data_IF_614274422262
#
_entry.id   IF_614274422262
#
_cell.length_a   1.000
_cell.length_b   1.000
_cell.length_c   1.000
_cell.angle_alpha   90.00
_cell.angle_beta   90.00
_cell.angle_gamma   90.00
#
_symmetry.space_group_name_H-M   'P 1'
#
loop_
_entity.id
_entity.type
_entity.pdbx_description
1 polymer ?
#
# COMPACT_ATOMS: atom_id res chain seq x y z
N UNK A 1 -29.23 22.59 64.51
CA UNK A 1 -28.26 22.47 63.42
C UNK A 1 -27.31 21.32 63.82
N UNK A 2 -27.49 20.69 62.28
CA UNK A 2 -27.01 20.21 61.07
C UNK A 2 -25.73 18.91 61.52
N UNK A 3 -25.91 17.75 60.89
CA UNK A 3 -26.72 17.11 59.24
C UNK A 3 -26.25 15.86 59.91
N UNK A 4 -27.29 14.88 59.93
CA UNK A 4 -27.39 13.28 59.64
C UNK A 4 -26.97 13.07 58.09
N UNK A 5 -26.21 12.56 57.85
CA UNK A 5 -26.29 12.12 56.12
C UNK A 5 -26.32 10.59 55.97
N UNK A 6 -27.17 9.69 56.04
CA UNK A 6 -27.35 8.72 55.37
C UNK A 6 -25.82 7.59 54.41
N UNK A 7 -25.84 6.18 55.69
CA UNK A 7 -25.22 5.76 54.56
C UNK A 7 -26.10 5.31 53.56
N UNK A 8 -25.30 5.21 52.30
CA UNK A 8 -25.53 4.52 50.72
C UNK A 8 -24.90 3.18 50.46
N UNK A 9 -25.00 2.59 51.00
CA UNK A 9 -24.14 0.92 50.77
C UNK A 9 -24.70 1.00 48.90
N UNK A 10 -23.16 1.20 47.85
CA UNK A 10 -23.59 0.86 46.23
C UNK A 10 -22.46 -0.11 46.42
N UNK A 11 -22.57 -0.92 46.14
CA UNK A 11 -21.91 -2.45 45.68
C UNK A 11 -21.28 -2.40 44.16
N UNK A 12 -20.11 -2.99 43.84
CA UNK A 12 -19.66 -2.99 42.83
C UNK A 12 -20.10 -2.64 41.30
N UNK A 13 -19.11 -2.30 40.17
CA UNK A 13 -18.67 -3.12 39.56
C UNK A 13 -17.33 -3.24 38.89
N UNK A 14 -16.18 -4.06 39.51
CA UNK A 14 -15.40 -4.95 38.82
C UNK A 14 -15.41 -4.49 37.02
N UNK A 15 -15.09 -3.70 36.36
CA UNK A 15 -15.26 -4.13 34.98
C UNK A 15 -13.38 -3.49 34.70
N UNK A 16 -12.76 -4.65 34.36
CA UNK A 16 -11.85 -5.18 33.58
C UNK A 16 -11.49 -4.34 32.41
N UNK A 17 -10.24 -4.03 32.87
CA UNK A 17 -9.05 -3.15 32.03
C UNK A 17 -8.95 -4.35 30.72
N UNK A 18 -10.10 -4.10 29.84
CA UNK A 18 -9.45 -5.04 28.41
C UNK A 18 -8.05 -4.24 27.63
N UNK A 19 -6.90 -4.88 28.50
CA UNK A 19 -5.61 -4.09 27.59
C UNK A 19 -6.07 -5.37 26.54
N UNK A 20 -6.50 -4.45 25.13
CA UNK A 20 -6.50 -5.15 24.38
C UNK A 20 -5.56 -5.04 23.39
N UNK A 21 -4.79 -6.27 23.44
CA UNK A 21 -3.70 -6.75 22.83
C UNK A 21 -3.83 -6.81 21.38
N UNK A 22 -3.75 -5.68 20.38
CA UNK A 22 -3.04 -6.33 19.03
C UNK A 22 -4.00 -6.07 18.47
N UNK A 23 -5.13 -5.31 17.85
CA UNK A 23 -5.39 -4.51 16.93
C UNK A 23 -3.95 -3.95 16.24
N UNK A 24 -3.05 -4.94 15.32
CA UNK A 24 -1.93 -4.33 14.88
C UNK A 24 -2.58 -3.75 13.68
N UNK A 25 -1.74 -2.72 14.10
CA UNK A 25 -2.71 -1.59 12.14
C UNK A 25 -1.89 -1.99 10.98
N UNK A 26 -2.23 -3.17 10.94
CA UNK A 26 -1.37 -3.43 9.23
C UNK A 26 -2.49 -2.14 8.60
N UNK A 27 -1.10 -2.07 8.19
CA UNK A 27 -1.70 -0.84 6.74
C UNK A 27 -2.62 -1.88 5.95
N UNK A 28 -3.62 -1.53 5.23
CA UNK A 28 -4.09 -2.28 4.17
C UNK A 28 -3.51 -2.61 3.10
N UNK A 29 -2.59 -3.55 3.04
CA UNK A 29 -1.72 -4.28 2.11
C UNK A 29 -2.81 -4.81 1.50
N UNK A 30 -3.44 -4.14 0.70
CA UNK A 30 -3.69 -3.81 -1.01
C UNK A 30 -2.45 -3.44 -1.14
N UNK A 31 -2.06 -4.41 -1.54
CA UNK A 31 -0.27 -4.55 -2.60
C UNK A 31 -1.82 -4.88 -3.82
N UNK A 32 -2.51 -4.27 -4.43
CA UNK A 32 -2.80 -3.59 -5.83
C UNK A 32 -1.37 -3.05 -6.41
N UNK A 33 -0.53 -4.14 -7.06
CA UNK A 33 0.02 -3.63 -7.57
C UNK A 33 -0.38 -2.75 -9.50
N UNK A 34 -1.24 -2.06 -9.06
CA UNK A 34 -1.71 -1.55 -10.00
C UNK A 34 -0.76 -0.25 -10.41
N UNK A 35 -0.27 0.38 -9.80
CA UNK A 35 1.89 1.37 -10.30
C UNK A 35 2.29 -0.06 -10.82
N UNK A 36 2.17 -1.07 -11.28
CA UNK A 36 2.64 -1.62 -13.26
C UNK A 36 1.68 -0.94 -14.04
N UNK A 37 2.31 0.52 -14.30
CA UNK A 37 1.87 0.96 -15.10
C UNK A 37 2.94 0.17 -16.68
N UNK A 38 2.20 -0.70 -16.81
CA UNK A 38 2.69 -1.46 -18.16
C UNK A 38 3.20 -0.23 -19.20
N UNK A 39 4.44 0.05 -18.92
CA UNK A 39 5.06 1.02 -20.22
C UNK A 39 4.84 -0.19 -21.63
N UNK A 40 4.08 0.27 -22.49
CA UNK A 40 4.02 -0.45 -23.75
C UNK A 40 5.92 -0.27 -23.98
N UNK A 41 6.51 -1.38 -23.75
CA UNK A 41 8.07 -1.66 -24.37
C UNK A 41 8.21 -1.86 -25.68
N UNK A 42 8.05 -1.00 -26.96
CA UNK A 42 7.99 -0.98 -28.40
C UNK A 42 9.25 -1.36 -28.82
N UNK A 43 9.93 -1.91 -27.90
CA UNK A 43 11.14 -2.62 -28.52
C UNK A 43 10.80 -4.83 -28.67
N UNK A 44 10.74 -4.95 -29.64
CA UNK A 44 10.63 -6.15 -29.98
C UNK A 44 12.49 -6.89 -30.04
N UNK A 45 11.95 -8.09 -28.84
CA UNK A 45 13.19 -9.06 -28.78
C UNK A 45 14.21 -8.99 -27.74
N UNK A 46 13.94 -9.70 -26.73
CA UNK A 46 15.12 -10.44 -25.85
C UNK A 46 14.08 -10.84 -24.45
N UNK A 47 14.84 -11.65 -24.32
CA UNK A 47 14.52 -13.39 -23.67
C UNK A 47 13.03 -12.44 -22.11
N UNK A 48 12.27 -13.53 -21.88
CA UNK A 48 11.60 -13.13 -20.82
C UNK A 48 11.91 -13.70 -19.50
N UNK A 49 12.51 -12.58 -19.10
CA UNK A 49 12.74 -12.71 -17.94
C UNK A 49 11.77 -12.20 -16.77
N UNK A 50 11.90 -13.12 -15.37
CA UNK A 50 10.77 -13.06 -14.79
C UNK A 50 10.07 -11.81 -13.78
N UNK A 51 9.34 -11.39 -14.17
CA UNK A 51 8.54 -10.04 -13.88
C UNK A 51 8.85 -10.18 -12.02
N UNK A 52 9.92 -9.08 -12.01
CA UNK A 52 10.15 -8.72 -10.25
C UNK A 52 9.34 -7.76 -10.01
N UNK A 53 8.65 -7.51 -9.18
CA UNK A 53 7.81 -6.58 -8.61
C UNK A 53 7.67 -5.37 -8.06
N UNK A 54 8.98 -4.79 -7.94
CA UNK A 54 9.73 -3.83 -7.10
C UNK A 54 10.96 -3.28 -7.37
N UNK A 55 10.57 -1.80 -8.00
CA UNK A 55 11.45 -1.14 -8.40
C UNK A 55 12.85 -0.15 -7.35
N UNK A 56 12.00 -0.47 -6.23
CA UNK A 56 13.59 -0.14 -5.40
C UNK A 56 13.64 -1.32 -4.10
N UNK A 57 14.50 -1.56 -3.88
CA UNK A 57 15.06 -2.30 -2.76
C UNK A 57 14.47 -1.92 -1.51
N UNK A 58 15.01 -1.17 -1.26
CA UNK A 58 14.50 -0.69 0.08
C UNK A 58 12.74 -0.93 0.19
N UNK A 59 11.97 -0.54 -0.93
CA UNK A 59 10.23 -1.45 -0.54
C UNK A 59 10.70 -2.57 -0.59
N UNK A 60 11.22 -3.69 -1.30
CA UNK A 60 11.36 -4.89 -0.77
C UNK A 60 11.49 -5.34 0.58
N UNK A 61 12.62 -4.76 1.34
CA UNK A 61 13.07 -4.97 2.52
C UNK A 61 11.63 -4.14 3.64
N UNK A 62 11.27 -3.38 3.16
CA UNK A 62 9.48 -2.88 4.02
C UNK A 62 8.29 -4.36 3.65
N UNK A 63 8.40 -4.82 2.72
CA UNK A 63 6.87 -5.65 2.60
C UNK A 63 7.54 -6.61 3.53
N UNK A 64 8.90 -7.30 3.43
CA UNK A 64 9.61 -7.90 4.38
C UNK A 64 9.52 -8.34 5.60
N UNK A 65 9.83 -7.15 6.23
CA UNK A 65 9.49 -6.54 7.70
C UNK A 65 8.08 -6.80 8.11
N UNK A 66 6.70 -5.99 6.52
CA UNK A 66 5.80 -6.15 7.07
C UNK A 66 5.13 -7.58 7.36
N UNK A 67 5.52 -8.44 6.13
CA UNK A 67 4.87 -10.17 6.41
C UNK A 67 5.91 -10.78 7.80
N UNK A 68 6.92 -10.29 8.33
CA UNK A 68 7.64 -10.77 9.21
C UNK A 68 8.63 -11.72 8.94
N UNK A 69 9.26 -11.16 7.79
CA UNK A 69 10.70 -11.67 6.99
C UNK A 69 11.62 -11.31 7.58
N UNK A 70 12.38 -12.34 8.01
CA UNK A 70 14.09 -11.20 8.38
C UNK A 70 14.81 -10.90 7.02
N UNK A 71 15.45 -9.48 6.66
CA UNK A 71 15.98 -8.97 5.84
C UNK A 71 17.34 -8.90 5.80
N UNK A 72 18.03 -8.84 6.90
CA UNK A 72 19.47 -9.25 7.30
C UNK A 72 20.31 -10.09 6.42
N UNK A 73 21.20 -10.04 5.80
CA UNK A 73 22.07 -11.12 5.25
C UNK A 73 21.49 -12.09 4.28
N UNK A 74 20.26 -11.64 3.68
CA UNK A 74 19.72 -12.09 2.40
C UNK A 74 20.29 -11.28 1.14
N UNK A 75 20.32 -11.79 0.47
CA UNK A 75 20.49 -10.91 -1.18
C UNK A 75 19.06 -10.29 -1.79
N UNK A 76 18.74 -9.05 -2.19
CA UNK A 76 17.08 -8.70 -2.50
C UNK A 76 16.79 -9.64 -3.27
N UNK A 77 17.47 -10.51 -4.52
CA UNK A 77 16.84 -11.62 -5.46
C UNK A 77 15.71 -12.83 -4.53
N UNK A 78 16.60 -13.17 -3.63
CA UNK A 78 16.20 -14.12 -2.83
C UNK A 78 14.69 -13.33 -1.49
N UNK A 79 14.91 -12.12 -1.50
CA UNK A 79 13.99 -11.74 -0.22
C UNK A 79 12.42 -11.19 -1.48
N UNK A 80 12.85 -10.57 -2.27
CA UNK A 80 11.78 -10.73 -3.42
C UNK A 80 10.95 -11.83 -4.19
N UNK A 81 11.64 -13.17 -4.35
CA UNK A 81 10.97 -14.31 -3.71
C UNK A 81 10.39 -14.96 -2.36
N UNK A 82 10.86 -14.21 -1.50
CA UNK A 82 10.24 -14.77 -0.09
C UNK A 82 9.03 -13.85 0.29
N UNK A 83 9.46 -12.79 0.14
CA UNK A 83 8.44 -11.95 -0.23
C UNK A 83 7.07 -12.16 -1.03
N UNK A 84 7.43 -12.60 -2.01
CA UNK A 84 6.05 -12.89 -3.14
C UNK A 84 5.55 -14.02 -2.49
N UNK A 85 6.00 -14.97 -2.04
CA UNK A 85 5.22 -16.38 -1.73
C UNK A 85 4.67 -16.45 -0.35
N UNK A 86 5.21 -15.31 0.50
CA UNK A 86 4.31 -15.02 1.97
C UNK A 86 3.53 -14.20 1.61
N UNK A 87 3.36 -13.24 0.85
CA UNK A 87 2.05 -12.18 -0.02
C UNK A 87 0.84 -13.01 -0.37
N UNK A 88 1.73 -14.22 -1.16
CA UNK A 88 0.05 -15.55 -1.85
C UNK A 88 0.02 -15.93 -0.77
N UNK A 89 0.80 -16.69 0.39
CA UNK A 89 0.02 -17.40 1.59
C UNK A 89 -0.73 -16.60 2.60
N UNK A 90 -0.74 -15.54 2.88
CA UNK A 90 -1.29 -14.45 3.76
C UNK A 90 -2.08 -14.21 3.31
N UNK A 91 -1.98 -14.24 1.96
CA UNK A 91 -3.17 -13.51 1.14
C UNK A 91 -4.62 -15.20 0.96
N UNK A 92 -3.78 -16.23 0.68
CA UNK A 92 -4.85 -17.66 1.06
C UNK A 92 -5.03 -17.71 2.38
N UNK A 93 -4.61 -17.47 3.27
CA UNK A 93 -4.88 -17.33 4.45
C UNK A 93 -6.48 -16.44 4.93
N UNK A 94 -5.80 -15.35 4.17
CA UNK A 94 -6.93 -14.55 4.15
C UNK A 94 -8.43 -14.59 3.78
N UNK A 95 -8.67 -15.48 2.74
CA UNK A 95 -9.62 -15.52 1.73
C UNK A 95 -10.11 -17.04 2.28
N UNK A 96 -9.44 -17.55 3.43
CA UNK A 96 -9.57 -19.33 3.48
C UNK A 96 -9.11 -20.10 2.63
N UNK A 97 -8.11 -19.81 1.84
CA UNK A 97 -7.86 -21.05 0.92
C UNK A 97 -6.43 -21.41 1.39
N UNK A 98 -7.02 -22.91 1.74
CA UNK A 98 -6.05 -23.99 2.42
C UNK A 98 -4.84 -23.90 1.31
N UNK A 99 -3.83 -23.19 1.64
CA UNK A 99 -1.96 -23.39 0.74
C UNK A 99 -1.52 -25.30 0.79
N UNK A 100 -1.64 -25.78 1.83
CA UNK A 100 -1.11 -27.33 1.54
C UNK A 100 -1.08 -27.93 0.68
N UNK A 101 0.13 -28.60 -0.08
CA UNK A 101 0.06 -29.21 -0.89
C UNK A 101 -0.11 -28.60 -2.42
N UNK A 102 -0.18 -27.55 -2.51
CA UNK A 102 -0.58 -26.74 -3.56
C UNK A 102 0.62 -25.87 -4.29
N UNK A 103 0.91 -25.94 -5.55
CA UNK A 103 2.03 -25.45 -6.31
C UNK A 103 1.52 -23.80 -6.18
N UNK A 104 3.11 -22.92 -5.62
CA UNK A 104 2.83 -21.44 -5.67
C UNK A 104 1.71 -20.44 -7.10
N UNK A 105 2.17 -21.47 -7.99
CA UNK A 105 1.50 -20.42 -8.97
C UNK A 105 -0.23 -21.17 -9.08
N UNK A 106 -0.54 -21.98 -8.37
CA UNK A 106 -1.75 -22.48 -8.61
C UNK A 106 -2.28 -21.86 -7.33
N UNK A 107 -1.74 -21.66 -6.05
CA UNK A 107 -2.42 -20.96 -5.18
C UNK A 107 -2.67 -19.49 -5.39
N UNK A 108 -1.26 -18.69 -6.14
CA UNK A 108 -1.39 -17.51 -6.92
C UNK A 108 -3.23 -17.10 -7.53
N UNK A 109 -3.21 -18.17 -8.48
CA UNK A 109 -4.74 -18.28 -9.25
C UNK A 109 -5.65 -18.21 -8.43
N UNK A 110 -6.17 -19.12 -7.89
CA UNK A 110 -7.08 -19.07 -6.91
C UNK A 110 -7.33 -17.91 -5.91
N UNK A 111 -6.00 -17.52 -5.23
CA UNK A 111 -6.11 -16.07 -4.78
C UNK A 111 -6.79 -14.85 -5.20
N UNK A 112 -6.16 -15.09 -6.68
CA UNK A 112 -6.73 -13.76 -7.77
C UNK A 112 -8.02 -14.10 -8.53
N UNK A 113 -8.29 -15.59 -8.44
CA UNK A 113 -9.55 -15.43 -8.56
C UNK A 113 -10.75 -15.10 -7.11
N UNK A 114 -10.51 -15.18 -6.25
CA UNK A 114 -11.27 -14.76 -4.85
C UNK A 114 -11.54 -13.30 -4.31
N UNK A 115 -10.12 -12.97 -4.64
CA UNK A 115 -9.22 -11.64 -4.54
C UNK A 115 -10.71 -10.88 -6.27
N UNK A 116 -10.61 -11.01 -6.80
CA UNK A 116 -11.24 -10.38 -8.11
C UNK A 116 -12.88 -10.82 -7.83
N UNK A 117 -13.49 -11.41 -7.21
CA UNK A 117 -14.66 -11.45 -6.95
C UNK A 117 -14.95 -11.05 -5.96
N UNK A 118 -14.11 -11.12 -5.31
CA UNK A 118 -14.70 -9.57 -4.23
C UNK A 118 -14.68 -8.65 -4.17
N UNK A 119 -14.05 -8.31 -5.17
CA UNK A 119 -13.94 -7.14 -5.62
C UNK A 119 -14.94 -6.71 -6.67
N UNK A 120 -15.67 -7.41 -7.23
CA UNK A 120 -16.32 -7.44 -8.29
C UNK A 120 -17.73 -7.13 -7.33
N UNK A 121 -17.96 -7.86 -6.32
CA UNK A 121 -18.69 -7.61 -5.24
C UNK A 121 -19.07 -6.69 -4.67
N UNK A 122 -17.69 -6.21 -3.94
CA UNK A 122 -17.92 -4.91 -3.25
C UNK A 122 -17.90 -3.86 -4.32
N UNK A 123 -18.19 -3.69 -5.50
CA UNK A 123 -18.12 -2.94 -6.79
C UNK A 123 -19.70 -3.45 -7.09
N UNK A 124 -20.24 -3.92 -6.69
CA UNK A 124 -21.79 -4.48 -7.67
C UNK A 124 -21.86 -4.78 -8.78
N UNK A 125 -20.47 -5.51 -9.56
CA UNK A 125 -20.18 -5.90 -10.43
C UNK A 125 -20.80 -7.13 -10.69
N UNK A 126 -22.01 -8.05 -11.68
CA UNK A 126 -22.13 -8.68 -11.70
C UNK A 126 -21.44 -10.18 -12.39
N UNK A 127 -21.13 -11.32 -11.76
CA UNK A 127 -20.20 -12.33 -12.43
C UNK A 127 -20.75 -13.47 -12.54
N UNK A 128 -21.93 -13.94 -12.99
CA UNK A 128 -22.61 -14.58 -13.33
C UNK A 128 -22.40 -14.38 -15.04
N UNK A 129 -21.98 -15.35 -15.81
CA UNK A 129 -21.56 -15.82 -17.44
C UNK A 129 -20.76 -14.89 -18.08
N UNK A 130 -20.18 -14.32 -16.81
CA UNK A 130 -18.53 -13.94 -17.61
C UNK A 130 -17.54 -14.64 -17.48
N UNK A 131 -16.90 -14.48 -18.23
CA UNK A 131 -15.19 -15.02 -18.69
C UNK A 131 -14.60 -13.83 -17.49
N UNK A 132 -13.20 -15.03 -16.92
CA UNK A 132 -12.50 -14.48 -16.15
C UNK A 132 -11.95 -13.20 -16.55
N UNK A 133 -11.40 -13.26 -17.92
CA UNK A 133 -10.84 -11.70 -18.10
C UNK A 133 -11.48 -11.02 -18.92
N UNK A 134 -12.91 -10.83 -18.91
CA UNK A 134 -13.80 -9.70 -19.06
C UNK A 134 -14.12 -9.10 -17.77
N UNK A 135 -14.53 -9.88 -16.67
CA UNK A 135 -14.49 -10.05 -14.78
C UNK A 135 -13.36 -8.78 -14.79
N UNK A 136 -11.99 -9.29 -14.91
CA UNK A 136 -11.29 -8.37 -14.74
C UNK A 136 -11.00 -7.18 -14.88
N UNK A 137 -11.33 -7.00 -16.53
CA UNK A 137 -11.31 -5.39 -16.82
C UNK A 137 -12.36 -4.76 -16.11
N UNK A 138 -13.50 -5.45 -16.11
CA UNK A 138 -14.78 -4.53 -15.40
C UNK A 138 -14.25 -4.36 -14.19
N UNK A 139 -13.88 -5.01 -13.19
CA UNK A 139 -13.16 -4.85 -12.16
C UNK A 139 -12.17 -3.73 -11.96
N UNK A 140 -10.99 -3.47 -12.73
CA UNK A 140 -10.13 -2.96 -13.12
C UNK A 140 -10.79 -1.26 -13.45
N UNK A 141 -11.53 -1.22 -14.21
CA UNK A 141 -12.06 -0.25 -14.99
C UNK A 141 -13.20 0.39 -13.52
N UNK A 142 -14.02 -0.07 -13.40
CA UNK A 142 -14.94 0.09 -11.90
C UNK A 142 -14.30 0.78 -10.94
N UNK A 143 -12.74 0.24 -10.23
CA UNK A 143 -11.74 1.01 -9.68
C UNK A 143 -10.86 1.90 -9.38
N UNK A 144 -11.01 1.82 -11.41
CA UNK A 144 -10.19 3.41 -11.71
C UNK A 144 -11.33 4.71 -11.84
N UNK A 145 -12.39 4.23 -11.97
CA UNK A 145 -13.52 5.39 -12.21
C UNK A 145 -13.75 5.69 -10.62
N UNK A 146 -14.22 4.77 -9.79
CA UNK A 146 -14.22 5.01 -8.15
C UNK A 146 -12.77 6.26 -7.34
N UNK A 147 -11.69 5.50 -7.59
CA UNK A 147 -10.88 6.03 -7.24
C UNK A 147 -11.07 7.85 -7.97
N UNK A 148 -11.21 7.62 -9.11
CA UNK A 148 -11.35 9.20 -10.07
C UNK A 148 -12.13 9.73 -9.35
N UNK A 149 -13.35 9.18 -9.47
CA UNK A 149 -14.91 9.81 -8.65
C UNK A 149 -14.35 10.37 -6.96
N UNK A 150 -13.66 9.49 -5.99
CA UNK A 150 -12.56 10.41 -4.80
C UNK A 150 -11.92 10.88 -5.32
N UNK A 151 -10.77 11.49 -5.95
CA UNK A 151 -10.65 12.40 -6.02
C UNK A 151 -11.23 13.92 -7.42
N UNK A 152 -12.52 13.95 -7.00
CA UNK A 152 -13.22 14.64 -8.04
C UNK A 152 -13.12 15.00 -9.66
N UNK A 153 -12.38 13.87 -10.19
CA UNK A 153 -12.27 13.73 -11.49
C UNK A 153 -13.11 13.57 -12.44
N UNK A 154 -14.04 14.08 -13.37
CA UNK A 154 -14.98 13.83 -14.04
C UNK A 154 -14.56 12.59 -14.68
N UNK A 155 -15.49 11.39 -14.68
CA UNK A 155 -15.41 10.33 -15.58
C UNK A 155 -15.94 9.87 -16.71
N UNK A 156 -16.82 10.65 -16.82
CA UNK A 156 -17.91 10.42 -18.49
C UNK A 156 -17.06 10.95 -19.54
N UNK A 157 -17.05 9.74 -20.63
CA UNK A 157 -16.44 9.87 -21.80
C UNK A 157 -14.92 9.25 -21.42
N UNK A 158 -14.38 9.52 -20.51
CA UNK A 158 -12.72 9.00 -20.48
C UNK A 158 -12.56 8.23 -20.67
N UNK A 159 -10.89 7.32 -20.91
CA UNK A 159 -10.61 6.18 -21.33
C UNK A 159 -9.45 6.30 -20.36
N UNK A 160 -9.28 4.49 -19.55
CA UNK A 160 -8.57 4.34 -18.39
C UNK A 160 -7.11 5.30 -18.43
N UNK A 161 -6.39 5.07 -19.62
CA UNK A 161 -5.29 6.12 -19.81
C UNK A 161 -5.12 7.35 -19.40
N UNK A 162 -6.94 7.96 -19.94
CA UNK A 162 -6.76 9.43 -19.80
C UNK A 162 -6.84 9.65 -18.02
N UNK A 163 -7.65 8.67 -17.43
CA UNK A 163 -8.43 8.71 -15.77
C UNK A 163 -6.91 8.50 -15.25
N UNK A 164 -6.27 7.44 -15.91
CA UNK A 164 -4.63 7.37 -14.88
C UNK A 164 -4.17 8.60 -14.64
N UNK A 165 -3.83 9.57 -16.11
CA UNK A 165 -2.50 10.03 -16.15
C UNK A 165 -3.15 11.43 -15.57
N UNK A 166 -4.63 12.02 -15.25
CA UNK A 166 -5.39 12.81 -14.73
C UNK A 166 -5.41 12.87 -12.96
N UNK A 167 -5.87 11.35 -12.72
CA UNK A 167 -5.40 10.68 -11.44
C UNK A 167 -4.15 11.16 -10.86
N UNK A 168 -3.23 10.67 -11.42
CA UNK A 168 -1.51 11.36 -11.40
C UNK A 168 -1.44 12.50 -11.24
N UNK A 169 -1.98 13.58 -12.15
CA UNK A 169 -1.55 14.79 -12.07
C UNK A 169 -1.77 15.41 -10.81
N UNK A 170 -3.80 14.95 -10.52
CA UNK A 170 -4.52 15.28 -9.32
C UNK A 170 -3.49 15.20 -7.79
N UNK A 171 -3.22 13.80 -7.74
CA UNK A 171 -2.65 13.72 -6.43
C UNK A 171 -0.79 13.63 -6.60
N UNK A 172 -0.34 14.55 -7.23
CA UNK A 172 1.14 15.17 -7.60
C UNK A 172 1.01 16.53 -7.21
N UNK A 173 -0.13 17.14 -7.85
CA UNK A 173 -0.22 18.35 -7.31
C UNK A 173 -0.91 18.38 -6.14
N UNK A 174 -1.90 18.02 -5.54
CA UNK A 174 -2.01 17.70 -4.09
C UNK A 174 -0.60 17.27 -3.25
N UNK A 175 -0.04 16.57 -3.14
CA UNK A 175 1.08 16.17 -2.77
C UNK A 175 2.19 17.84 -2.86
N UNK A 176 2.14 17.82 -3.87
CA UNK A 176 2.93 19.56 -3.95
C UNK A 176 2.64 20.59 -3.46
N UNK A 177 1.20 20.87 -3.17
CA UNK A 177 1.05 21.78 -2.66
C UNK A 177 0.85 22.03 -1.01
N UNK A 178 0.44 20.06 -0.45
CA UNK A 178 0.91 19.96 0.86
C UNK A 178 2.51 19.90 1.52
N UNK A 179 3.34 20.12 0.68
CA UNK A 179 4.92 20.10 0.46
C UNK A 179 5.27 21.29 0.44
N UNK A 180 4.31 22.84 -0.14
CA UNK A 180 4.62 24.18 -0.44
C UNK A 180 5.62 23.74 -1.56
N UNK A 181 5.68 22.85 -2.54
CA UNK A 181 6.57 22.56 -3.66
C UNK A 181 5.94 23.57 -4.99
N UNK A 182 6.56 24.44 -5.67
CA UNK A 182 6.35 24.89 -6.79
C UNK A 182 6.31 23.79 -7.81
N UNK A 183 4.59 23.85 -8.63
CA UNK A 183 4.64 23.33 -9.75
C UNK A 183 4.83 24.12 -11.05
N UNK A 184 4.70 25.23 -10.76
CA UNK A 184 4.71 25.75 -12.31
C UNK A 184 5.91 25.53 -12.95
N UNK A 185 5.56 25.28 -14.15
CA UNK A 185 6.49 24.84 -15.59
C UNK A 185 7.36 23.53 -15.36
N UNK A 186 6.98 23.06 -14.23
CA UNK A 186 7.74 21.66 -13.92
C UNK A 186 6.70 20.05 -15.24
N UNK A 187 7.37 19.08 -15.32
CA UNK A 187 6.78 18.16 -16.12
C UNK A 187 6.20 17.31 -14.71
N UNK A 188 5.61 16.45 -14.72
CA UNK A 188 4.78 15.51 -13.86
C UNK A 188 6.02 14.32 -13.08
N UNK A 189 6.66 13.72 -14.00
CA UNK A 189 8.10 13.00 -13.55
C UNK A 189 8.63 13.55 -12.68
N UNK A 190 9.05 14.88 -13.18
CA UNK A 190 10.08 15.47 -12.19
C UNK A 190 9.62 16.16 -10.50
N UNK A 191 8.37 16.51 -10.88
CA UNK A 191 7.82 16.77 -9.74
C UNK A 191 7.27 15.59 -8.95
N UNK A 192 7.34 14.40 -9.19
CA UNK A 192 6.85 13.45 -8.38
C UNK A 192 8.34 12.62 -7.71
N UNK A 193 9.45 13.15 -8.48
CA UNK A 193 10.87 12.75 -7.85
C UNK A 193 11.09 13.82 -6.83
N UNK A 194 10.26 15.28 -6.68
CA UNK A 194 10.96 16.07 -5.56
C UNK A 194 9.76 16.01 -4.79
N UNK A 195 8.46 15.27 -4.92
CA UNK A 195 7.94 15.11 -4.02
C UNK A 195 8.21 13.60 -2.91
N UNK A 196 8.93 12.86 -3.65
CA UNK A 196 9.42 11.66 -3.35
C UNK A 196 10.58 12.31 -2.49
N UNK A 197 11.45 12.78 -2.26
CA UNK A 197 12.55 13.37 -1.81
C UNK A 197 12.20 14.50 -0.83
N UNK A 198 11.18 15.06 -0.53
CA UNK A 198 10.98 16.19 0.02
C UNK A 198 10.01 15.08 1.19
N UNK A 199 9.38 14.60 0.79
CA UNK A 199 8.71 13.29 1.74
C UNK A 199 10.23 12.50 2.54
N UNK A 200 10.77 11.69 1.82
CA UNK A 200 12.00 11.36 2.68
C UNK A 200 12.99 12.45 3.77
N UNK A 201 12.82 13.76 3.27
CA UNK A 201 13.56 14.31 3.90
C UNK A 201 13.11 14.69 5.33
N UNK A 202 11.57 15.16 5.20
CA UNK A 202 10.97 15.54 6.19
C UNK A 202 10.59 14.35 7.47
N UNK A 203 10.67 12.97 6.82
CA UNK A 203 10.96 11.49 7.55
C UNK A 203 11.84 11.59 8.04
N UNK A 204 12.75 11.60 7.43
CA UNK A 204 14.41 11.74 8.06
C UNK A 204 14.90 12.70 9.13
N UNK A 205 14.15 13.79 8.84
CA UNK A 205 14.24 14.92 9.73
C UNK A 205 13.49 14.53 11.26
N UNK A 206 12.29 14.36 10.91
CA UNK A 206 11.51 13.94 12.10
C UNK A 206 12.20 12.48 13.17
N UNK A 207 13.01 12.14 12.20
CA UNK A 207 13.63 10.53 12.69
C UNK A 207 14.69 10.88 13.47
N UNK A 208 15.17 12.00 13.41
CA UNK A 208 16.79 11.87 13.59
C UNK A 208 18.09 11.95 12.78
N UNK A 209 17.23 11.74 11.36
CA UNK A 209 18.48 10.86 10.38
C UNK A 209 19.03 11.82 9.87
N UNK A 210 20.33 12.10 9.24
CA UNK A 210 21.29 13.12 9.02
C UNK A 210 20.96 12.92 6.92
N UNK A 211 20.10 14.07 6.50
CA UNK A 211 20.07 14.07 5.57
C UNK A 211 21.00 14.09 4.27
N UNK A 212 21.85 14.97 4.81
CA UNK A 212 23.92 15.31 3.79
C UNK A 212 23.91 14.39 2.77
N UNK A 213 23.67 14.22 1.81
CA UNK A 213 24.83 13.28 1.08
C UNK A 213 24.07 12.23 0.70
N UNK A 214 22.86 11.85 1.21
CA UNK A 214 22.10 11.02 0.97
C UNK A 214 21.12 11.25 0.00
N UNK A 215 20.86 10.37 -0.69
CA UNK A 215 19.94 10.23 -2.13
C UNK A 215 18.54 9.56 -1.64
N UNK A 216 17.66 10.09 -2.15
CA UNK A 216 16.00 9.43 -1.54
C UNK A 216 16.12 8.23 -1.52
N UNK A 217 16.76 7.20 -2.44
CA UNK A 217 16.87 5.46 -2.15
C UNK A 217 18.02 5.09 -0.45
N UNK A 218 19.00 5.41 -0.50
CA UNK A 218 19.14 6.21 0.82
C UNK A 218 18.68 5.96 1.82
N UNK A 219 18.28 7.35 1.53
CA UNK A 219 17.25 7.52 2.98
C UNK A 219 15.79 6.69 3.31
N UNK A 220 15.18 6.21 2.21
CA UNK A 220 14.28 5.01 2.37
C UNK A 220 14.91 3.91 2.97
N UNK A 221 16.15 3.49 2.60
CA UNK A 221 16.09 2.33 3.28
C UNK A 221 17.14 2.33 4.71
N UNK A 222 17.48 3.46 4.82
CA UNK A 222 17.64 3.80 6.55
C UNK A 222 16.55 3.64 7.14
N UNK A 223 15.55 4.23 6.72
CA UNK A 223 13.78 4.90 7.51
C UNK A 223 13.57 3.24 7.90
N UNK A 224 13.71 2.23 6.58
CA UNK A 224 13.26 1.40 6.87
C UNK A 224 14.29 0.10 7.36
N UNK A 225 15.33 -0.11 7.27
CA UNK A 225 16.21 -0.93 8.13
C UNK A 225 16.22 -0.67 9.43
N UNK A 226 16.36 0.73 9.79
CA UNK A 226 17.35 1.51 11.00
C UNK A 226 16.14 1.94 11.96
N UNK A 227 14.72 2.97 11.35
CA UNK A 227 14.38 3.43 12.07
C UNK A 227 12.79 3.05 11.97
N UNK A 228 12.37 1.28 10.97
CA UNK A 228 11.27 0.76 10.82
C UNK A 228 9.97 1.11 11.55
N UNK A 229 9.92 1.16 13.14
CA UNK A 229 9.15 0.96 13.62
C UNK A 229 9.01 2.52 14.67
N UNK A 230 9.91 3.28 14.87
CA UNK A 230 9.63 4.96 15.19
C UNK A 230 9.20 5.58 13.54
N UNK A 231 9.35 5.27 12.38
CA UNK A 231 8.79 5.57 11.20
C UNK A 231 7.26 4.94 11.00
N UNK A 232 7.12 4.06 11.52
CA UNK A 232 5.53 3.54 11.82
C UNK A 232 4.90 4.10 13.31
N UNK A 233 5.43 4.12 13.72
CA UNK A 233 4.97 4.64 15.26
C UNK A 233 4.20 6.29 15.14
N UNK A 234 4.94 7.03 14.15
CA UNK A 234 5.40 8.50 14.38
C UNK A 234 4.23 8.66 12.90
N UNK A 235 4.07 7.73 12.20
CA UNK A 235 3.41 8.21 10.70
C UNK A 235 3.97 8.39 9.85
N UNK A 236 5.53 8.37 9.85
CA UNK A 236 5.93 9.29 8.80
C UNK A 236 6.04 8.51 7.56
N UNK A 237 6.61 8.87 6.41
CA UNK A 237 7.06 8.37 4.88
C UNK A 237 7.79 7.40 5.46
N UNK A 238 7.45 5.98 4.66
CA UNK A 238 6.19 5.52 3.92
C UNK A 238 5.62 5.25 4.17
N UNK A 239 5.08 4.89 5.85
CA UNK A 239 3.88 5.11 6.44
C UNK A 239 2.76 6.20 6.47
N UNK A 240 3.00 7.26 5.95
CA UNK A 240 1.85 8.21 6.02
C UNK A 240 0.77 7.96 6.04
N UNK A 241 -0.45 8.45 6.07
CA UNK A 241 -1.72 8.65 5.96
C UNK A 241 -1.96 9.13 4.36
N UNK A 242 -2.82 8.74 3.55
CA UNK A 242 -2.81 9.57 2.40
C UNK A 242 -3.58 10.54 2.54
N UNK A 243 -3.21 11.42 1.94
CA UNK A 243 -4.10 12.85 1.83
C UNK A 243 -5.21 12.66 1.01
N UNK A 244 -6.41 12.89 1.32
CA UNK A 244 -7.61 12.76 0.91
C UNK A 244 -7.96 14.04 0.55
#
# INVERSE_FOLDING_TARGET
MKKYVFAAVMTAMFIFGFTNPGMSVSASMDFDPVWSLKEKDDNKGEEKEKHHHFKSDAMVKLHAKELGIEVEGKDIETLKQEVYEAWIKKSAEKFGIDPEGKKLDTLKKEVMEVKMLQKAEELGIETEGKDTKKLAEEVHQAKLIQKAEELGISTEGKQSDELKKEMFEVKINMEAEALGLDTVGKELRELAKEIKQAKLTQAAEQLGIETEGKDSEALLDEIITDHYEEAKEQQVYPFEREVH
#
